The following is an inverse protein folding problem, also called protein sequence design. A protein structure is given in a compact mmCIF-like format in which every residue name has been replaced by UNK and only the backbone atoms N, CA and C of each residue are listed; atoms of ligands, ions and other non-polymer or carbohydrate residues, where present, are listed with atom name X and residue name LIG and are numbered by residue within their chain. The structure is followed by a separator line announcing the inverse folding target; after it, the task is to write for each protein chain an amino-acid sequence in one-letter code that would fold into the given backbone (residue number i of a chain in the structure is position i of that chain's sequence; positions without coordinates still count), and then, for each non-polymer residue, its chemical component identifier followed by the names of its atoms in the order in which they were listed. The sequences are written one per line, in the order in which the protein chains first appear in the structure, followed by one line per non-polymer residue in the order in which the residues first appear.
data_IF_425673252528
#
_entry.id   IF_425673252528
#
_cell.length_a   1.000
_cell.length_b   1.000
_cell.length_c   1.000
_cell.angle_alpha   90.00
_cell.angle_beta   90.00
_cell.angle_gamma   90.00
#
_symmetry.space_group_name_H-M   'P 1'
#
loop_
_entity.id
_entity.type
_entity.pdbx_description
1 polymer ?
#
# COMPACT_ATOMS: atom_id res chain seq x y z
N UNK A 1 22.81 -2.21 -7.71
CA UNK A 1 22.07 -0.87 -8.60
C UNK A 1 23.35 0.60 -8.28
N UNK A 2 23.53 0.53 -6.93
CA UNK A 2 23.91 1.36 -6.19
C UNK A 2 25.52 1.81 -6.83
N UNK A 3 26.78 0.75 -6.86
CA UNK A 3 27.42 0.71 -7.23
C UNK A 3 27.95 1.16 -8.92
N UNK A 4 26.41 0.73 -9.79
CA UNK A 4 26.70 1.28 -11.30
C UNK A 4 25.72 2.72 -11.15
N UNK A 5 25.41 3.30 -10.19
CA UNK A 5 24.96 4.61 -10.58
C UNK A 5 25.65 5.86 -9.56
N UNK A 6 26.58 4.94 -9.11
CA UNK A 6 27.40 6.18 -7.81
C UNK A 6 26.31 5.87 -6.59
N UNK A 7 26.72 6.40 -5.32
CA UNK A 7 26.27 6.18 -4.04
C UNK A 7 25.33 7.50 -4.50
N UNK A 8 26.17 8.83 -4.34
CA UNK A 8 25.30 10.41 -4.50
C UNK A 8 23.95 9.89 -5.19
N UNK A 9 24.18 9.95 -6.23
CA UNK A 9 23.05 9.39 -7.09
C UNK A 9 22.18 8.91 -7.07
N UNK A 10 22.81 7.96 -6.65
CA UNK A 10 21.52 6.79 -6.13
C UNK A 10 20.63 7.29 -4.70
N UNK A 11 21.44 7.97 -3.69
CA UNK A 11 21.09 8.56 -2.75
C UNK A 11 19.94 9.76 -3.21
N UNK A 12 19.84 10.60 -4.04
CA UNK A 12 19.03 11.66 -4.70
C UNK A 12 18.18 10.67 -5.23
N UNK A 13 18.22 9.65 -5.85
CA UNK A 13 16.55 8.69 -6.84
C UNK A 13 15.73 8.45 -6.08
N UNK A 14 16.71 7.70 -4.65
CA UNK A 14 15.86 6.96 -3.39
C UNK A 14 15.15 8.34 -2.71
N UNK A 15 15.87 9.34 -2.45
CA UNK A 15 15.17 10.59 -1.63
C UNK A 15 13.83 11.13 -2.74
N UNK A 16 14.17 11.67 -3.46
CA UNK A 16 12.72 11.97 -4.30
C UNK A 16 11.75 10.76 -4.88
N UNK A 17 12.28 9.65 -4.87
CA UNK A 17 11.35 8.56 -4.93
C UNK A 17 10.65 8.76 -3.09
N UNK A 18 11.24 8.24 -2.55
CA UNK A 18 10.75 8.38 -0.92
C UNK A 18 9.79 9.99 -1.02
N UNK A 19 9.66 10.77 -1.28
CA UNK A 19 9.55 12.59 -1.09
C UNK A 19 8.25 12.35 -2.34
N UNK A 20 8.33 11.71 -3.35
CA UNK A 20 7.16 11.62 -4.55
C UNK A 20 6.04 10.92 -3.82
N UNK A 21 6.67 9.21 -3.18
CA UNK A 21 5.72 8.73 -2.34
C UNK A 21 4.61 8.66 -1.12
N UNK A 22 5.32 10.11 -0.17
CA UNK A 22 4.70 10.61 0.11
C UNK A 22 3.99 11.28 0.33
N UNK A 23 3.75 12.61 -1.11
CA UNK A 23 3.32 13.22 -0.94
C UNK A 23 2.52 12.62 -1.76
N UNK A 24 2.12 11.92 -2.45
CA UNK A 24 1.02 11.15 -3.10
C UNK A 24 0.42 10.78 -2.41
N UNK A 25 0.92 9.72 -0.92
CA UNK A 25 -0.08 9.55 -0.39
C UNK A 25 -0.75 10.41 0.55
N UNK A 26 -0.30 11.45 0.98
CA UNK A 26 -0.78 12.40 1.53
C UNK A 26 -2.25 13.30 0.46
N UNK A 27 -2.01 13.19 -0.41
CA UNK A 27 -2.96 13.76 -1.57
C UNK A 27 -4.44 12.55 -0.91
N UNK A 28 -3.97 11.07 -1.83
CA UNK A 28 -4.85 10.17 -1.91
C UNK A 28 -5.60 10.58 -0.36
N UNK A 29 -5.21 10.57 0.64
CA UNK A 29 -5.66 10.17 2.14
C UNK A 29 -6.43 10.99 2.24
N UNK A 30 -5.83 13.03 1.67
CA UNK A 30 -6.76 13.89 2.26
C UNK A 30 -8.27 13.70 1.22
N UNK A 31 -8.35 12.96 0.03
CA UNK A 31 -9.23 12.70 -0.63
C UNK A 31 -10.21 11.93 -0.06
N UNK A 32 -9.51 11.27 0.80
CA UNK A 32 -10.59 9.28 1.49
C UNK A 32 -10.78 10.12 2.57
N UNK A 33 -10.15 11.47 3.55
CA UNK A 33 -11.39 11.83 4.62
C UNK A 33 -11.95 12.82 3.91
N UNK A 34 -12.49 13.21 2.60
CA UNK A 34 -13.23 14.34 2.37
C UNK A 34 -12.73 15.94 2.17
N UNK A 35 -11.03 15.72 2.69
CA UNK A 35 -10.60 16.96 3.01
C UNK A 35 -10.00 17.53 1.78
N UNK A 36 -9.83 16.69 0.47
CA UNK A 36 -9.12 17.34 -0.39
C UNK A 36 -10.29 18.43 -0.86
N UNK A 37 -9.88 19.83 -0.62
CA UNK A 37 -10.35 21.08 -1.30
C UNK A 37 -10.08 20.90 -2.82
N UNK A 38 -10.77 21.10 -3.71
CA UNK A 38 -10.86 20.84 -4.96
C UNK A 38 -10.48 22.48 -5.21
N UNK A 39 -9.05 23.13 -4.67
CA UNK A 39 -9.21 24.06 -5.58
C UNK A 39 -8.47 24.00 -6.65
N UNK A 40 -9.39 24.60 -7.62
CA UNK A 40 -9.65 24.23 -9.42
C UNK A 40 -8.09 25.03 -9.99
N UNK A 41 -7.62 25.61 -9.13
CA UNK A 41 -6.23 26.17 -9.18
C UNK A 41 -4.89 25.52 -8.71
N UNK A 42 -5.02 24.17 -8.18
CA UNK A 42 -4.01 23.46 -7.09
C UNK A 42 -3.12 23.10 -8.09
N UNK A 43 -1.91 22.96 -7.55
CA UNK A 43 -0.34 22.42 -8.20
C UNK A 43 -0.79 21.44 -9.28
N UNK A 44 -0.65 21.29 -10.04
CA UNK A 44 -0.12 20.14 -10.83
C UNK A 44 1.13 19.68 -11.16
N UNK A 45 1.31 19.20 -9.96
CA UNK A 45 2.25 18.96 -9.88
C UNK A 45 2.50 17.20 -10.13
N UNK A 46 3.67 16.57 -10.49
CA UNK A 46 3.68 15.19 -10.60
C UNK A 46 3.01 13.90 -9.91
N UNK A 47 3.10 14.41 -8.33
CA UNK A 47 2.58 13.49 -7.58
C UNK A 47 0.84 14.04 -7.54
N UNK A 48 0.48 14.59 -7.39
CA UNK A 48 -0.89 14.99 -7.56
C UNK A 48 -1.52 14.29 -8.67
N UNK A 49 -0.96 14.47 -9.86
CA UNK A 49 -1.19 13.72 -11.24
C UNK A 49 -1.33 12.00 -10.87
N UNK A 50 -0.22 11.62 -10.01
CA UNK A 50 -0.73 10.44 -9.76
C UNK A 50 -0.98 9.91 -9.10
N UNK A 51 -1.69 10.87 -7.82
CA UNK A 51 -2.68 10.65 -7.00
C UNK A 51 -4.28 10.24 -7.63
N UNK A 52 -4.30 11.20 -8.57
CA UNK A 52 -5.47 11.61 -9.57
C UNK A 52 -5.59 10.43 -10.15
N UNK A 53 -4.84 9.73 -10.80
CA UNK A 53 -4.66 8.52 -11.43
C UNK A 53 -5.25 7.27 -10.23
N UNK A 54 -4.48 7.32 -9.26
CA UNK A 54 -4.91 5.96 -8.51
C UNK A 54 -6.44 6.62 -8.05
N UNK A 55 -6.84 7.63 -7.71
CA UNK A 55 -8.19 7.60 -7.09
C UNK A 55 -9.46 7.49 -8.18
N UNK A 56 -9.28 8.30 -9.66
CA UNK A 56 -10.20 7.84 -10.96
C UNK A 56 -10.01 6.31 -11.12
N UNK A 57 -8.81 5.67 -11.26
CA UNK A 57 -9.09 4.24 -11.55
C UNK A 57 -9.07 3.47 -10.80
N UNK A 58 -9.15 3.85 -9.66
CA UNK A 58 -8.34 2.66 -8.89
C UNK A 58 -9.76 3.25 -7.53
N UNK A 59 -9.68 4.04 -7.00
CA UNK A 59 -10.51 4.12 -6.19
C UNK A 59 -12.40 4.74 -5.91
N UNK A 60 -12.82 5.32 -7.25
CA UNK A 60 -14.05 5.92 -7.32
C UNK A 60 -15.12 4.66 -8.17
N UNK A 61 -16.06 4.50 -7.68
CA UNK A 61 -16.99 3.55 -8.27
C UNK A 61 -16.67 2.50 -7.72
N UNK A 62 -14.97 1.92 -6.75
CA UNK A 62 -14.42 0.90 -6.40
C UNK A 62 -14.40 0.42 -5.01
N UNK A 63 -14.66 1.58 -4.42
CA UNK A 63 -14.11 1.53 -2.55
C UNK A 63 -15.62 2.30 -2.49
N UNK A 64 -16.28 1.52 -2.10
CA UNK A 64 -17.78 1.63 -1.21
C UNK A 64 -17.75 1.86 0.11
N UNK A 65 -16.87 1.43 1.13
CA UNK A 65 -16.95 1.86 2.54
C UNK A 65 -15.84 1.90 2.75
N UNK A 66 -15.00 3.36 3.96
CA UNK A 66 -13.93 3.07 4.44
C UNK A 66 -13.65 3.19 5.87
N UNK A 67 -13.14 1.83 6.46
CA UNK A 67 -13.18 1.81 7.59
C UNK A 67 -12.14 2.51 8.64
N UNK A 68 -10.59 2.54 7.61
CA UNK A 68 -9.61 3.27 8.49
C UNK A 68 -8.69 4.08 7.25
N UNK A 69 -8.08 4.65 7.34
CA UNK A 69 -7.15 5.33 6.53
C UNK A 69 -5.70 5.21 7.24
N UNK A 70 -4.54 5.57 7.10
CA UNK A 70 -3.22 5.53 7.81
C UNK A 70 -3.54 4.68 9.07
N UNK A 71 -3.94 3.59 9.75
CA UNK A 71 -4.38 3.13 10.72
C UNK A 71 -3.52 2.01 11.08
N UNK A 72 -2.98 2.46 12.33
CA UNK A 72 -2.01 1.81 13.43
C UNK A 72 -2.75 0.35 13.52
N UNK A 73 -2.11 -0.97 13.02
CA UNK A 73 -3.26 -2.73 13.22
C UNK A 73 -1.44 -3.30 13.37
N UNK A 74 -2.02 -3.71 14.80
CA UNK A 74 -0.96 -4.59 15.27
C UNK A 74 -1.75 -6.23 15.36
N UNK A 75 -0.03 -7.29 15.06
CA UNK A 75 -0.90 -8.72 15.59
C UNK A 75 -0.48 -8.80 17.32
N UNK A 76 -0.80 -9.15 18.08
CA UNK A 76 -0.55 -9.36 19.51
C UNK A 76 0.79 -9.97 19.66
N UNK A 77 1.59 -9.58 20.23
CA UNK A 77 2.99 -9.36 20.79
C UNK A 77 3.82 -10.00 19.43
N UNK A 78 3.60 -10.06 18.05
CA UNK A 78 4.18 -10.07 17.49
C UNK A 78 4.56 -9.34 16.37
N UNK A 79 3.91 -8.34 15.87
CA UNK A 79 4.67 -7.15 15.07
C UNK A 79 3.09 -5.84 15.00
N UNK A 80 3.67 -4.73 14.35
CA UNK A 80 2.92 -3.60 14.28
C UNK A 80 2.83 -2.95 13.09
N UNK A 81 2.35 -2.35 12.02
CA UNK A 81 2.44 -1.22 11.09
C UNK A 81 1.47 -0.37 10.76
N UNK A 82 1.26 0.00 9.73
CA UNK A 82 -0.22 1.54 9.42
C UNK A 82 -0.45 0.94 8.03
N UNK A 83 -1.53 0.62 8.18
CA UNK A 83 -2.40 0.42 6.90
C UNK A 83 -3.01 1.82 5.84
N UNK A 84 -2.59 2.07 4.59
CA UNK A 84 -2.68 3.31 3.91
C UNK A 84 -4.50 2.89 3.92
N UNK A 85 -5.26 1.76 3.49
CA UNK A 85 -6.71 2.15 3.65
C UNK A 85 -7.40 0.72 3.59
N UNK A 86 -8.32 0.91 4.75
CA UNK A 86 -9.23 -0.44 5.47
C UNK A 86 -10.48 -0.27 4.77
N UNK A 87 -11.47 -1.25 4.26
CA UNK A 87 -12.90 -0.99 3.63
C UNK A 87 -13.09 -2.20 2.95
N UNK A 88 -14.55 -2.14 2.59
CA UNK A 88 -15.03 -2.72 1.43
C UNK A 88 -14.70 -2.20 0.14
N UNK A 89 -14.09 -2.86 -0.55
CA UNK A 89 -13.44 -2.66 -2.20
C UNK A 89 -13.97 -3.84 -3.01
N UNK A 90 -14.68 -3.14 -4.27
CA UNK A 90 -15.79 -4.25 -5.18
C UNK A 90 -16.52 -5.25 -4.48
N UNK A 91 -17.08 -4.85 -3.43
CA UNK A 91 -18.09 -5.81 -2.95
C UNK A 91 -17.12 -6.54 -1.74
N UNK A 92 -15.77 -6.81 -1.52
CA UNK A 92 -15.02 -7.58 -0.51
C UNK A 92 -14.65 -6.49 0.71
N UNK A 93 -14.25 -7.14 1.77
CA UNK A 93 -13.23 -6.52 2.88
C UNK A 93 -12.03 -6.76 2.17
N UNK A 94 -11.39 -5.49 2.43
CA UNK A 94 -10.21 -5.37 2.11
C UNK A 94 -9.12 -4.42 2.40
N UNK A 95 -7.90 -4.53 2.10
CA UNK A 95 -6.79 -4.14 2.47
C UNK A 95 -6.59 -3.66 1.23
N UNK A 96 -5.94 -2.08 0.79
CA UNK A 96 -5.54 -1.48 -0.33
C UNK A 96 -4.41 -0.68 0.25
N UNK A 97 -3.33 -0.51 -0.52
CA UNK A 97 -1.85 -0.44 -0.75
C UNK A 97 -2.02 0.65 -1.75
N UNK A 98 -1.52 1.76 -1.51
CA UNK A 98 -0.63 2.78 -2.46
C UNK A 98 0.34 2.65 -2.46
N UNK A 99 1.11 2.58 -4.18
CA UNK A 99 2.32 2.62 -4.32
C UNK A 99 2.65 3.46 -5.45
N UNK A 100 4.16 4.22 -5.37
CA UNK A 100 4.23 4.95 -6.27
C UNK A 100 5.38 4.14 -6.75
N UNK A 101 5.75 3.91 -8.48
CA UNK A 101 6.80 3.00 -9.26
C UNK A 101 7.58 4.25 -10.18
N UNK A 102 8.67 3.85 -10.06
CA UNK A 102 9.46 4.46 -11.61
C UNK A 102 9.05 3.60 -12.80
N UNK A 103 8.74 2.81 -12.85
CA UNK A 103 8.28 1.66 -14.07
C UNK A 103 7.03 1.02 -13.77
N UNK A 104 6.23 0.40 -14.65
CA UNK A 104 5.33 -0.44 -14.56
C UNK A 104 5.68 -1.74 -14.28
N UNK A 105 4.98 -2.08 -12.94
CA UNK A 105 5.46 -3.25 -12.25
C UNK A 105 4.64 -4.90 -12.99
N UNK A 106 5.15 -5.70 -12.65
CA UNK A 106 4.81 -7.33 -12.96
C UNK A 106 4.26 -7.77 -11.41
N UNK A 107 3.28 -8.59 -11.66
CA UNK A 107 2.40 -9.45 -10.80
C UNK A 107 3.51 -10.10 -9.81
N UNK A 108 4.58 -10.56 -10.13
CA UNK A 108 5.61 -11.67 -9.59
C UNK A 108 6.35 -10.85 -8.65
N UNK A 109 6.66 -9.30 -9.27
CA UNK A 109 7.69 -8.22 -8.33
C UNK A 109 7.08 -7.89 -7.24
N UNK A 110 5.64 -8.28 -7.07
CA UNK A 110 4.91 -7.46 -5.79
C UNK A 110 4.83 -8.27 -4.49
N UNK A 111 5.71 -9.24 -4.22
CA UNK A 111 5.42 -10.30 -3.01
C UNK A 111 5.58 -9.91 -1.77
N UNK A 112 6.90 -8.58 -1.26
CA UNK A 112 6.95 -8.19 -0.78
C UNK A 112 5.89 -7.18 -0.04
N UNK A 113 4.60 -6.35 -1.38
CA UNK A 113 3.86 -5.82 -1.09
C UNK A 113 2.46 -6.95 -0.58
N UNK A 114 2.95 -8.02 -1.18
CA UNK A 114 1.08 -9.02 -1.01
C UNK A 114 1.99 -9.59 0.22
N UNK A 115 2.87 -10.00 1.07
CA UNK A 115 3.42 -9.97 1.82
C UNK A 115 2.60 -8.66 3.37
N UNK A 116 2.77 -7.45 2.63
CA UNK A 116 2.71 -6.12 4.20
C UNK A 116 0.66 -6.21 3.76
N UNK A 117 0.09 -6.26 2.65
CA UNK A 117 -1.01 -6.34 3.01
C UNK A 117 -1.35 -8.05 3.68
N UNK A 118 -0.88 -9.31 3.41
CA UNK A 118 -1.15 -10.32 4.32
C UNK A 118 -1.07 -10.26 6.00
N UNK A 119 0.24 -9.13 6.44
CA UNK A 119 0.36 -9.01 7.87
C UNK A 119 -0.63 -8.23 8.21
N UNK A 120 -1.07 -7.31 7.37
CA UNK A 120 -1.98 -6.09 7.93
C UNK A 120 -3.65 -6.50 8.36
N UNK A 121 -4.34 -7.76 6.78
CA UNK A 121 -5.02 -8.19 7.00
C UNK A 121 -4.82 -9.07 8.24
N UNK A 122 -4.00 -10.36 8.48
CA UNK A 122 -4.31 -10.74 9.96
C UNK A 122 -4.53 -10.12 10.56
N UNK A 123 -3.44 -8.85 10.52
CA UNK A 123 -3.65 -8.27 12.07
C UNK A 123 -5.25 -7.72 12.32
N UNK A 124 -5.98 -7.52 11.60
CA UNK A 124 -7.16 -6.48 11.26
C UNK A 124 -8.17 -7.91 11.58
N UNK A 125 -7.86 -9.03 11.11
CA UNK A 125 -9.09 -9.81 10.89
C UNK A 125 -8.94 -9.74 12.73
N UNK A 126 -7.61 -10.45 13.30
CA UNK A 126 -7.46 -10.91 14.42
C UNK A 126 -7.92 -9.74 15.93
N UNK A 127 -7.56 -8.45 15.05
CA UNK A 127 -8.09 -7.35 16.67
C UNK A 127 -9.57 -7.04 16.32
N UNK A 128 -10.09 -7.35 15.06
CA UNK A 128 -11.31 -6.62 15.16
C UNK A 128 -12.48 -7.67 14.51
N UNK A 129 -12.08 -9.01 14.66
CA UNK A 129 -13.31 -9.92 14.05
C UNK A 129 -13.34 -9.87 12.73
N UNK A 130 -12.49 -9.28 12.32
CA UNK A 130 -13.32 -8.66 10.37
C UNK A 130 -12.95 -9.79 9.46
N UNK A 131 -13.37 -10.01 8.51
CA UNK A 131 -12.92 -11.02 7.67
C UNK A 131 -12.07 -10.53 6.34
N UNK A 132 -11.25 -9.95 6.19
CA UNK A 132 -11.01 -9.27 5.35
C UNK A 132 -9.83 -10.18 4.51
N UNK A 133 -10.39 -10.51 3.23
CA UNK A 133 -9.97 -11.37 2.24
C UNK A 133 -9.39 -11.28 1.33
N UNK A 134 -9.30 -10.08 0.97
CA UNK A 134 -9.09 -9.07 -0.45
C UNK A 134 -7.69 -8.31 0.10
N UNK A 135 -6.43 -8.29 -1.15
CA UNK A 135 -5.82 -7.29 -0.87
C UNK A 135 -5.30 -6.66 -2.30
N UNK A 136 -5.40 -5.23 -2.63
CA UNK A 136 -5.16 -4.58 -3.57
C UNK A 136 -4.16 -3.91 -3.08
N UNK A 137 -3.05 -3.69 -4.14
CA UNK A 137 -2.26 -2.79 -4.38
C UNK A 137 -2.56 -2.03 -5.84
N UNK A 138 -2.73 -0.49 -5.44
CA UNK A 138 -3.11 0.64 -6.61
C UNK A 138 -1.56 1.23 -6.61
N UNK A 139 -1.20 1.33 -8.25
CA UNK A 139 0.07 1.60 -8.30
C UNK A 139 0.20 2.35 -9.43
N UNK A 140 0.82 3.98 -9.51
CA UNK A 140 0.98 4.80 -10.57
C UNK A 140 2.19 4.77 -10.38
N UNK A 141 2.78 5.27 -12.00
CA UNK A 141 4.14 5.45 -12.15
C UNK A 141 4.58 6.64 -12.34
N UNK A 142 5.77 7.43 -11.98
CA UNK A 142 6.20 8.98 -12.44
C UNK A 142 5.91 9.00 -14.03
N UNK A 143 5.34 8.59 -14.76
CA UNK A 143 4.94 8.40 -15.99
C UNK A 143 3.44 8.43 -16.00
N UNK A 144 2.87 8.18 -15.09
CA UNK A 144 1.31 8.28 -14.65
C UNK A 144 0.09 7.50 -15.57
N UNK A 145 1.60 6.31 -15.30
CA UNK A 145 0.63 4.88 -15.70
C UNK A 145 0.30 4.37 -14.40
N UNK A 146 -1.05 4.20 -14.81
CA UNK A 146 -1.66 3.15 -13.28
C UNK A 146 -1.63 1.82 -13.68
N UNK A 147 -1.83 1.18 -12.11
CA UNK A 147 -1.97 -0.29 -12.71
C UNK A 147 -3.04 -1.08 -11.11
N UNK A 148 -3.21 -1.88 -11.34
CA UNK A 148 -4.18 -2.56 -10.29
C UNK A 148 -3.61 -3.79 -10.23
N UNK A 149 -3.22 -4.44 -8.72
CA UNK A 149 -3.22 -5.63 -8.36
C UNK A 149 -4.04 -5.82 -7.41
N UNK A 150 -4.51 -7.18 -7.13
CA UNK A 150 -5.53 -8.19 -6.53
C UNK A 150 -5.38 -9.12 -6.33
N UNK A 151 -4.93 -9.84 -4.98
CA UNK A 151 -5.09 -11.22 -4.66
C UNK A 151 -6.52 -11.50 -3.72
N UNK A 152 -6.26 -12.87 -3.96
CA UNK A 152 -8.37 -13.28 -3.02
C UNK A 152 -7.79 -14.25 -2.40
N UNK A 153 -8.71 -14.71 -0.98
CA UNK A 153 -8.60 -16.09 -0.57
C UNK A 153 -7.33 -16.57 -0.04
N UNK A 154 -7.30 -17.80 -1.10
CA UNK A 154 -6.45 -18.26 -0.78
C UNK A 154 -4.90 -17.54 -0.95
N UNK A 155 -4.77 -17.19 -1.99
CA UNK A 155 -3.51 -16.24 -2.44
C UNK A 155 -3.50 -15.15 -1.70
N UNK A 156 -4.17 -14.87 -0.99
CA UNK A 156 -3.73 -13.82 0.66
C UNK A 156 -2.98 -14.31 1.40
N UNK A 157 -3.71 -15.70 2.18
CA UNK A 157 -3.54 -16.75 2.79
C UNK A 157 -2.24 -17.30 2.93
N UNK A 158 -2.01 -17.61 1.43
CA UNK A 158 -0.32 -17.61 1.78
C UNK A 158 0.53 -16.52 1.75
N UNK A 159 0.41 -15.60 1.77
CA UNK A 159 1.06 -14.15 1.97
C UNK A 159 0.94 -14.07 3.31
N UNK A 160 -0.03 -14.49 4.26
CA UNK A 160 -0.17 -14.46 5.46
C UNK A 160 0.25 -15.25 6.13
N UNK A 161 0.69 -16.82 5.79
CA UNK A 161 1.56 -17.45 6.38
C UNK A 161 3.25 -17.24 5.62
N UNK A 162 3.45 -17.07 4.64
CA UNK A 162 4.71 -16.56 4.57
C UNK A 162 5.35 -15.32 5.54
N UNK A 163 4.68 -14.43 5.95
CA UNK A 163 4.71 -13.30 6.41
C UNK A 163 5.28 -13.89 7.94
N UNK A 164 3.90 -14.37 8.35
CA UNK A 164 4.24 -15.29 9.86
C UNK A 164 5.26 -16.14 9.87
N UNK A 165 5.66 -17.04 9.15
CA UNK A 165 7.50 -17.87 9.01
C UNK A 165 8.45 -16.83 9.24
N UNK A 166 8.39 -15.76 8.80
CA UNK A 166 9.70 -14.46 8.81
C UNK A 166 9.52 -13.99 9.92
N UNK A 167 8.37 -13.90 10.58
CA UNK A 167 8.10 -13.13 12.03
C UNK A 167 8.55 -14.36 13.03
N UNK A 168 8.26 -15.71 13.18
CA UNK A 168 8.96 -16.87 13.72
C UNK A 168 10.34 -16.69 13.47
N UNK A 169 10.64 -16.38 12.50
CA UNK A 169 12.31 -17.20 11.89
C UNK A 169 13.29 -15.47 12.66
N UNK A 170 12.53 -14.29 12.83
CA UNK A 170 13.00 -13.34 13.10
C UNK A 170 12.84 -13.39 14.35
N UNK A 171 12.20 -13.92 15.59
CA UNK A 171 11.98 -13.94 17.05
C UNK A 171 12.76 -14.97 17.51
N UNK A 172 13.14 -16.07 16.91
CA UNK A 172 13.70 -17.11 16.88
C UNK A 172 15.46 -16.59 17.33
N UNK A 173 15.97 -15.69 15.99
CA UNK A 173 17.45 -15.13 16.46
C UNK A 173 17.39 -14.46 17.53
N UNK A 174 16.54 -13.46 17.86
CA UNK A 174 16.47 -12.53 18.96
C UNK A 174 16.24 -13.32 20.58
N UNK A 175 15.94 -14.53 20.86
CA UNK A 175 15.31 -15.30 21.99
C UNK A 175 16.95 -15.97 21.90
N UNK A 176 17.82 -15.89 21.57
CA UNK A 176 18.95 -16.56 22.10
C UNK A 176 20.13 -15.57 22.77
#
# INVERSE_FOLDING_TARGET
WREKVGHKKADIISREATERGSSMHDYIEKFLLGKLNLDLLGDNTRERMMADQIIENGLRNRLQEIWGCESTLYYPGKYAGAADCIGVYENYQSLIDFKQSNKPRKHEWNTTYYMQLGAYSLAHNTVYGTHINQGVILVCTKDNTFQRFVIYGDELKEYQNKFLERVEQYLSLIHI
#
